data_IF_829336405017
#
_entry.id   IF_829336405017
#
_cell.length_a   1.000
_cell.length_b   1.000
_cell.length_c   1.000
_cell.angle_alpha   90.00
_cell.angle_beta   90.00
_cell.angle_gamma   90.00
#
_symmetry.space_group_name_H-M   'P 1'
#
loop_
_entity.id
_entity.type
_entity.pdbx_description
1 polymer ?
#
# COMPACT_ATOMS: atom_id res chain seq x y z
N UNK A 1 4.63 22.16 -17.80
CA UNK A 1 5.06 21.03 -16.38
C UNK A 1 6.17 20.71 -16.73
N UNK A 2 6.67 20.46 -15.42
CA UNK A 2 8.49 20.14 -15.23
C UNK A 2 8.45 19.04 -16.13
N UNK A 3 10.38 18.76 -15.95
CA UNK A 3 10.24 17.41 -17.21
C UNK A 3 10.54 16.67 -16.29
N UNK A 4 10.92 16.34 -15.50
CA UNK A 4 11.20 15.37 -14.72
C UNK A 4 9.59 15.00 -14.08
N UNK A 5 8.83 15.74 -13.73
CA UNK A 5 7.51 15.58 -13.12
C UNK A 5 6.50 14.66 -14.55
N UNK A 6 6.49 15.60 -15.78
CA UNK A 6 5.65 14.82 -16.67
C UNK A 6 6.85 13.01 -16.60
N UNK A 7 8.23 13.01 -16.66
CA UNK A 7 8.27 12.15 -17.10
C UNK A 7 7.48 11.12 -15.70
N UNK A 8 7.96 11.27 -14.77
CA UNK A 8 6.76 10.75 -13.28
C UNK A 8 5.75 9.92 -13.51
N UNK A 9 5.05 10.76 -14.15
CA UNK A 9 3.67 10.29 -14.96
C UNK A 9 3.58 9.69 -16.07
N UNK A 10 4.33 9.88 -17.06
CA UNK A 10 4.64 8.88 -18.23
C UNK A 10 4.85 7.51 -17.76
N UNK A 11 5.68 7.52 -17.00
CA UNK A 11 6.52 6.31 -16.38
C UNK A 11 5.11 5.50 -15.55
N UNK A 12 4.75 6.43 -14.59
CA UNK A 12 3.37 5.71 -13.66
C UNK A 12 2.35 5.04 -14.65
N UNK A 13 1.36 5.53 -15.87
CA UNK A 13 0.88 5.51 -16.72
C UNK A 13 2.13 4.21 -17.50
N UNK A 14 2.98 4.08 -17.77
CA UNK A 14 3.21 2.99 -18.73
C UNK A 14 3.33 1.68 -18.21
N UNK A 15 3.54 2.11 -16.60
CA UNK A 15 3.91 0.79 -15.54
C UNK A 15 2.42 0.14 -15.35
N UNK A 16 1.46 0.78 -14.97
CA UNK A 16 0.17 0.74 -14.99
C UNK A 16 -0.67 0.05 -16.19
N UNK A 17 -0.16 0.56 -17.68
CA UNK A 17 -0.61 -0.01 -18.63
C UNK A 17 -0.40 -1.65 -18.54
N UNK A 18 1.00 -1.96 -18.17
CA UNK A 18 1.72 -3.51 -18.09
C UNK A 18 0.65 -3.93 -17.23
N UNK A 19 1.01 -3.77 -15.69
CA UNK A 19 0.62 -4.10 -14.83
C UNK A 19 -1.07 -3.88 -14.08
N UNK A 20 -1.97 -3.53 -14.92
CA UNK A 20 -3.22 -3.41 -14.71
C UNK A 20 -4.12 -2.67 -16.00
N UNK A 21 -3.64 -3.39 -16.90
CA UNK A 21 -3.97 -2.59 -18.34
C UNK A 21 -5.47 -2.38 -18.64
N UNK A 22 -6.74 -3.28 -17.83
CA UNK A 22 -8.18 -2.62 -18.13
C UNK A 22 -8.27 -1.33 -17.20
N UNK A 23 -7.29 -0.61 -16.44
CA UNK A 23 -7.38 0.67 -15.61
C UNK A 23 -7.23 1.52 -16.71
N UNK A 24 -6.67 1.76 -17.82
CA UNK A 24 -6.83 2.76 -18.41
C UNK A 24 -6.30 4.07 -18.03
N UNK A 25 -5.47 4.27 -17.47
CA UNK A 25 -4.50 5.39 -16.74
C UNK A 25 -4.38 6.40 -17.51
N UNK A 26 -4.89 7.52 -17.56
CA UNK A 26 -4.29 8.77 -18.57
C UNK A 26 -3.67 9.56 -17.40
N UNK A 27 -1.79 9.74 -18.04
CA UNK A 27 -1.02 10.16 -17.42
C UNK A 27 -0.98 12.26 -17.39
N UNK A 28 -2.55 12.92 -17.78
CA UNK A 28 -3.28 13.93 -18.06
C UNK A 28 -3.98 13.68 -16.66
N UNK A 29 -4.32 13.11 -16.28
CA UNK A 29 -4.93 12.54 -14.63
C UNK A 29 -4.30 12.76 -13.84
N UNK A 30 -3.10 11.91 -13.96
CA UNK A 30 -1.94 12.52 -12.26
C UNK A 30 -1.18 13.47 -12.77
N UNK A 31 -0.94 14.65 -13.56
CA UNK A 31 -0.76 15.75 -14.22
C UNK A 31 -1.78 16.65 -13.39
N UNK A 32 -3.45 16.69 -14.06
CA UNK A 32 -4.10 17.39 -13.31
C UNK A 32 -4.43 17.13 -11.78
N UNK A 33 -3.75 15.97 -11.07
CA UNK A 33 -3.84 16.12 -9.85
C UNK A 33 -2.74 16.67 -9.04
N UNK A 34 -1.68 16.43 -9.54
CA UNK A 34 -0.52 16.84 -9.49
C UNK A 34 -0.52 18.54 -9.46
N UNK A 35 -1.02 19.16 -10.05
CA UNK A 35 -1.14 20.64 -10.38
C UNK A 35 -2.02 21.18 -9.46
N UNK A 36 -3.30 20.58 -8.89
CA UNK A 36 -4.24 21.00 -8.11
C UNK A 36 -3.39 20.44 -6.54
N UNK A 37 -2.53 19.55 -6.55
CA UNK A 37 -2.15 19.51 -4.78
C UNK A 37 -1.05 20.14 -4.72
N UNK A 38 -0.19 20.15 -5.61
CA UNK A 38 1.22 20.70 -5.44
C UNK A 38 1.72 22.14 -6.25
N UNK A 39 0.67 21.81 -7.40
CA UNK A 39 1.69 22.46 -7.98
C UNK A 39 2.72 22.34 -9.28
N UNK A 40 2.90 20.96 -9.39
CA UNK A 40 3.80 19.92 -9.90
C UNK A 40 4.97 20.23 -9.07
N UNK A 41 4.73 19.33 -7.82
CA UNK A 41 6.23 19.51 -6.91
C UNK A 41 7.09 20.72 -6.85
N UNK A 42 5.69 22.04 -6.52
CA UNK A 42 6.29 23.04 -6.54
C UNK A 42 6.67 23.49 -8.16
N UNK A 43 6.53 23.49 -8.98
CA UNK A 43 7.00 23.98 -10.24
C UNK A 43 8.22 22.98 -10.64
N UNK A 44 8.53 21.67 -10.30
CA UNK A 44 9.68 20.50 -10.27
C UNK A 44 10.73 20.99 -9.05
N UNK A 45 10.55 21.28 -8.29
CA UNK A 45 12.02 21.33 -7.89
C UNK A 45 11.93 20.47 -6.87
N UNK A 46 12.63 19.29 -7.76
CA UNK A 46 12.92 18.26 -7.72
C UNK A 46 14.44 17.77 -8.35
N UNK A 47 14.98 16.42 -7.67
CA UNK A 47 16.70 16.49 -7.97
C UNK A 47 16.61 15.50 -9.11
N UNK A 48 17.52 14.99 -9.97
CA UNK A 48 17.35 14.20 -11.17
C UNK A 48 16.69 13.13 -10.80
N UNK A 49 16.92 12.61 -9.30
CA UNK A 49 16.00 11.67 -9.21
C UNK A 49 14.51 11.22 -8.49
N UNK A 50 14.10 12.60 -8.58
CA UNK A 50 12.75 12.72 -8.64
C UNK A 50 12.47 13.14 -7.15
N UNK A 51 13.61 13.47 -6.26
CA UNK A 51 13.44 13.61 -4.78
C UNK A 51 13.63 15.32 -4.69
N UNK A 52 12.41 15.71 -4.06
CA UNK A 52 12.00 17.36 -3.46
C UNK A 52 12.50 17.84 -2.96
N UNK A 53 13.01 19.41 -3.26
CA UNK A 53 14.34 19.89 -2.63
C UNK A 53 13.83 20.26 -1.14
N UNK A 54 12.53 20.38 -0.89
CA UNK A 54 12.19 20.55 0.37
C UNK A 54 10.82 20.24 0.78
N UNK A 55 10.43 19.45 2.03
CA UNK A 55 9.37 18.92 2.26
C UNK A 55 8.43 19.59 1.60
N UNK A 56 7.27 18.87 0.85
CA UNK A 56 5.76 19.47 0.23
C UNK A 56 4.82 19.42 1.56
N UNK A 57 4.38 19.87 2.46
CA UNK A 57 3.47 19.65 3.44
C UNK A 57 2.63 20.09 3.18
N UNK A 58 1.65 19.50 3.53
CA UNK A 58 0.19 20.05 3.06
C UNK A 58 -0.67 20.82 4.63
N UNK A 59 -1.59 21.18 5.26
CA UNK A 59 -2.13 22.35 5.76
C UNK A 59 -2.38 20.81 7.38
N UNK A 60 -2.09 21.46 8.83
CA UNK A 60 -2.45 20.48 9.72
C UNK A 60 -3.93 20.28 9.44
N UNK A 61 -4.14 18.31 9.52
CA UNK A 61 -5.32 17.84 9.65
C UNK A 61 -5.68 17.96 11.18
N UNK A 62 -6.56 18.74 11.37
CA UNK A 62 -6.83 19.11 13.14
C UNK A 62 -7.89 19.08 12.80
N UNK A 63 -8.85 19.12 11.96
CA UNK A 63 -10.26 19.77 11.68
C UNK A 63 -10.76 20.95 11.77
N UNK A 64 -9.48 22.62 11.83
CA UNK A 64 -9.82 23.64 11.52
C UNK A 64 -9.98 23.75 9.66
N UNK A 65 -10.12 25.25 9.78
CA UNK A 65 -10.15 25.83 8.65
C UNK A 65 -11.14 25.10 7.53
N UNK A 66 -11.80 24.10 7.88
CA UNK A 66 -12.42 22.69 7.62
C UNK A 66 -12.18 21.64 6.92
N UNK A 67 -10.94 21.41 7.12
CA UNK A 67 -10.68 20.49 6.77
C UNK A 67 -10.71 18.76 7.56
N UNK A 68 -10.03 17.73 7.44
CA UNK A 68 -10.49 16.63 8.14
C UNK A 68 -9.56 16.88 9.41
N UNK A 69 -9.90 16.19 10.56
CA UNK A 69 -9.70 15.90 11.78
C UNK A 69 -8.22 14.46 11.79
N UNK A 70 -7.57 14.32 11.64
CA UNK A 70 -6.47 13.23 11.65
C UNK A 70 -5.77 12.91 11.91
N UNK A 71 -5.57 12.10 13.35
CA UNK A 71 -4.68 12.34 14.36
C UNK A 71 -3.52 11.28 13.38
N UNK A 72 -1.98 11.46 14.07
CA UNK A 72 -1.02 11.04 13.78
C UNK A 72 -1.02 9.58 13.27
N UNK A 73 -0.62 9.32 11.95
CA UNK A 73 -0.77 7.56 11.72
C UNK A 73 0.73 7.10 11.61
N UNK A 74 2.03 7.84 11.38
CA UNK A 74 3.05 7.22 11.12
C UNK A 74 4.52 7.64 12.36
N UNK A 75 3.88 7.93 13.66
CA UNK A 75 5.07 8.89 14.12
C UNK A 75 5.24 10.42 14.03
N UNK A 76 4.75 11.25 13.03
CA UNK A 76 5.49 12.09 12.44
C UNK A 76 7.05 11.96 11.65
N UNK A 77 6.62 10.48 11.30
CA UNK A 77 7.63 9.89 9.91
C UNK A 77 8.08 11.04 8.81
N UNK A 78 7.06 11.50 8.64
CA UNK A 78 7.08 12.19 6.83
C UNK A 78 6.80 13.54 7.18
N UNK A 79 6.10 13.78 8.13
CA UNK A 79 5.34 15.38 8.45
C UNK A 79 6.14 16.54 9.70
N UNK A 80 6.74 15.42 10.30
CA UNK A 80 7.64 15.72 11.90
C UNK A 80 6.59 16.10 12.93
N UNK A 81 5.28 15.97 12.78
CA UNK A 81 3.90 16.50 13.82
C UNK A 81 3.46 15.03 14.23
N UNK A 82 3.83 14.58 15.59
CA UNK A 82 3.37 13.86 16.41
C UNK A 82 1.83 13.65 16.94
N UNK A 83 0.94 14.66 16.57
CA UNK A 83 -0.20 14.79 17.12
C UNK A 83 -1.45 14.89 16.18
N UNK A 84 -1.01 15.62 14.49
CA UNK A 84 -2.09 15.23 13.81
C UNK A 84 -1.26 15.06 12.59
N UNK A 85 -1.38 14.47 11.28
CA UNK A 85 -0.97 14.23 9.93
C UNK A 85 -1.05 15.18 9.13
N UNK A 86 -0.26 15.36 8.61
CA UNK A 86 -0.24 16.68 7.00
C UNK A 86 -0.31 15.61 5.86
N UNK A 87 -1.05 15.34 5.05
CA UNK A 87 -0.40 15.49 3.44
C UNK A 87 0.54 15.70 3.22
N UNK A 88 1.34 14.82 2.87
CA UNK A 88 3.03 14.40 2.04
C UNK A 88 3.02 14.74 0.46
N UNK A 89 4.37 15.25 0.15
CA UNK A 89 4.90 15.08 -0.93
C UNK A 89 4.18 15.67 -2.26
N UNK A 90 4.14 15.34 -3.08
CA UNK A 90 3.98 16.05 -4.84
C UNK A 90 2.57 15.62 -4.90
N UNK A 91 2.15 14.37 -4.50
CA UNK A 91 0.37 14.23 -4.53
C UNK A 91 -0.57 14.18 -3.20
N UNK A 92 0.56 14.58 -2.34
CA UNK A 92 -0.39 15.42 -1.10
C UNK A 92 -0.94 14.08 -0.17
N UNK A 93 -0.21 12.75 -0.28
CA UNK A 93 -1.04 11.51 0.50
C UNK A 93 -0.64 12.21 1.70
N UNK A 94 -1.98 11.32 2.55
CA UNK A 94 -1.80 11.00 3.89
C UNK A 94 -0.96 9.90 4.42
N UNK A 95 -0.12 9.74 5.32
CA UNK A 95 0.60 9.05 5.54
C UNK A 95 -0.15 7.67 6.09
N UNK A 96 -1.07 7.44 6.48
CA UNK A 96 -2.27 5.91 6.36
C UNK A 96 -2.15 6.09 5.23
N UNK A 97 -2.90 6.32 4.08
CA UNK A 97 -2.77 6.47 2.75
C UNK A 97 -1.35 5.89 1.90
N UNK A 98 -0.13 6.76 2.36
CA UNK A 98 0.41 6.45 2.01
C UNK A 98 1.16 4.86 2.13
N UNK A 99 1.08 4.26 3.61
CA UNK A 99 1.16 3.07 3.81
C UNK A 99 0.58 2.31 3.36
N UNK A 100 -0.57 2.15 2.73
CA UNK A 100 -1.57 1.25 1.89
C UNK A 100 -0.64 1.21 0.39
N UNK A 101 -0.99 2.37 0.30
CA UNK A 101 -0.35 2.88 -1.50
C UNK A 101 0.59 3.33 -1.87
N UNK A 102 1.75 3.27 -1.27
CA UNK A 102 3.56 3.84 -1.14
C UNK A 102 3.80 2.90 -2.28
N UNK A 103 4.53 3.30 -3.20
CA UNK A 103 4.75 2.52 -4.21
C UNK A 103 6.86 2.87 -4.99
N UNK A 104 7.40 2.07 -5.04
CA UNK A 104 8.92 2.57 -6.08
C UNK A 104 8.84 2.96 -6.99
N UNK A 105 8.54 4.28 -7.39
CA UNK A 105 8.21 4.48 -8.77
C UNK A 105 9.96 4.20 -9.66
N UNK A 106 10.94 4.88 -9.12
CA UNK A 106 12.06 4.69 -9.82
C UNK A 106 12.87 3.72 -9.72
N UNK A 107 12.71 2.79 -8.91
CA UNK A 107 13.06 1.16 -8.90
C UNK A 107 14.52 1.63 -7.74
N UNK A 108 14.52 2.17 -6.77
CA UNK A 108 15.63 2.30 -5.83
C UNK A 108 15.58 1.28 -5.27
N UNK A 109 14.27 1.21 -4.76
CA UNK A 109 13.92 0.04 -3.15
C UNK A 109 13.33 0.84 -2.46
N UNK A 110 12.96 1.74 -2.82
CA UNK A 110 12.39 2.82 -1.45
C UNK A 110 11.24 3.10 -1.74
N UNK A 111 10.06 3.36 -1.30
CA UNK A 111 9.21 4.36 -1.56
C UNK A 111 9.10 5.72 -0.76
N UNK A 112 9.33 6.54 -1.22
CA UNK A 112 8.89 7.67 -0.48
C UNK A 112 8.21 8.70 -1.15
N UNK A 113 7.40 9.04 -0.33
CA UNK A 113 6.37 10.24 -0.46
C UNK A 113 6.59 11.43 -1.11
N UNK A 114 7.96 11.93 -0.79
CA UNK A 114 8.74 13.15 -1.16
C UNK A 114 9.67 12.89 -2.14
N UNK A 115 9.34 12.00 -3.31
CA UNK A 115 9.92 11.40 -4.43
C UNK A 115 8.77 11.31 -5.64
N UNK A 116 8.92 12.10 -6.90
CA UNK A 116 7.73 12.55 -7.69
C UNK A 116 7.78 10.91 -8.28
N UNK A 117 8.43 9.96 -8.61
CA UNK A 117 8.34 9.03 -9.35
C UNK A 117 7.48 8.19 -8.50
N UNK A 118 7.69 7.83 -7.27
CA UNK A 118 7.10 7.05 -5.91
C UNK A 118 5.70 7.51 -6.13
N UNK A 119 5.12 8.95 -5.97
CA UNK A 119 3.95 9.39 -5.46
C UNK A 119 3.40 9.22 -6.66
N UNK A 120 3.91 9.36 -7.96
CA UNK A 120 2.61 9.40 -9.57
C UNK A 120 2.42 7.93 -9.68
N UNK A 121 3.16 6.92 -9.24
CA UNK A 121 3.23 5.49 -9.45
C UNK A 121 1.70 5.17 -8.01
N UNK A 122 2.33 5.96 -7.39
CA UNK A 122 1.00 5.69 -5.23
C UNK A 122 -0.30 6.05 -6.31
N UNK A 123 0.05 7.47 -6.93
CA UNK A 123 -1.56 7.51 -6.89
C UNK A 123 -1.99 6.95 -8.36
N UNK A 124 -1.25 6.88 -9.08
CA UNK A 124 -1.74 6.02 -10.29
C UNK A 124 -2.90 4.70 -9.79
N UNK A 125 -1.96 3.88 -9.08
CA UNK A 125 -2.36 2.20 -8.11
C UNK A 125 -3.40 2.58 -7.75
N UNK A 126 -3.77 3.57 -6.17
CA UNK A 126 -5.07 4.09 -6.10
C UNK A 126 -6.13 4.32 -6.67
N UNK A 127 -5.69 5.37 -7.88
CA UNK A 127 -7.10 5.66 -8.89
C UNK A 127 -7.17 4.65 -9.52
N UNK A 128 -6.75 3.16 -10.39
CA UNK A 128 -6.98 1.82 -10.39
C UNK A 128 -7.69 1.31 -9.64
N UNK A 129 -7.71 1.44 -8.38
CA UNK A 129 -8.49 0.82 -7.35
C UNK A 129 -9.80 0.17 -7.79
N UNK A 130 -10.43 -0.85 -7.15
CA UNK A 130 -11.47 -1.57 -7.61
C UNK A 130 -11.85 -2.13 -8.83
N UNK A 131 -10.98 -2.80 -9.47
CA UNK A 131 -11.05 -2.81 -10.96
C UNK A 131 -11.94 -1.65 -12.13
N UNK A 132 -11.58 -0.52 -11.50
CA UNK A 132 -11.88 0.74 -12.28
C UNK A 132 -11.60 0.74 -13.85
N UNK A 133 -12.05 0.53 -14.75
CA UNK A 133 -11.77 1.46 -16.01
C UNK A 133 -11.76 3.02 -15.86
N UNK A 134 -10.56 3.36 -15.89
CA UNK A 134 -10.53 5.48 -16.32
C UNK A 134 -10.59 5.87 -17.54
N UNK A 135 -10.95 4.93 -18.53
CA UNK A 135 -11.57 5.85 -19.93
C UNK A 135 -13.10 5.60 -19.91
N UNK A 136 -13.58 5.19 -18.92
CA UNK A 136 -14.86 5.46 -18.95
C UNK A 136 -15.11 6.35 -17.49
N UNK A 137 -15.56 7.98 -18.03
CA UNK A 137 -15.97 8.85 -17.70
C UNK A 137 -16.56 9.07 -16.20
N UNK A 138 -17.79 8.13 -15.99
CA UNK A 138 -18.21 7.76 -14.66
C UNK A 138 -17.47 6.87 -13.42
N UNK A 139 -16.51 6.26 -14.04
CA UNK A 139 -15.57 5.40 -13.45
C UNK A 139 -14.15 6.54 -12.96
N UNK A 140 -13.97 6.97 -13.61
CA UNK A 140 -12.36 8.49 -13.67
C UNK A 140 -13.33 8.96 -12.23
N UNK A 141 -14.74 10.28 -12.74
CA UNK A 141 -14.88 11.08 -11.66
C UNK A 141 -15.28 10.47 -10.35
N UNK A 142 -15.48 9.19 -10.36
CA UNK A 142 -15.62 8.12 -8.75
C UNK A 142 -14.18 8.08 -8.22
N UNK A 143 -13.25 7.56 -9.22
CA UNK A 143 -11.80 7.60 -9.09
C UNK A 143 -11.13 9.22 -8.41
N UNK A 144 -11.52 10.32 -9.12
CA UNK A 144 -11.41 11.68 -8.21
C UNK A 144 -11.90 11.72 -7.47
N UNK A 145 -12.99 11.35 -7.13
CA UNK A 145 -13.97 12.08 -5.68
C UNK A 145 -13.68 10.85 -4.72
N UNK A 146 -13.00 9.72 -5.14
CA UNK A 146 -11.88 8.60 -3.93
C UNK A 146 -10.70 9.44 -3.50
N UNK A 147 -9.94 9.85 -4.59
CA UNK A 147 -8.95 10.85 -4.10
C UNK A 147 -9.29 11.98 -2.99
N UNK A 148 -10.42 12.47 -3.47
CA UNK A 148 -11.25 13.75 -2.46
C UNK A 148 -12.34 14.01 -2.84
N UNK A 149 -12.78 13.52 -1.69
CA UNK A 149 -14.96 14.03 -2.07
C UNK A 149 -14.97 15.64 -1.70
N UNK A 150 -15.04 15.94 -3.02
CA UNK A 150 -15.24 17.00 -3.39
C UNK A 150 -15.56 17.46 -4.79
N UNK A 151 -17.10 18.11 -5.00
CA UNK A 151 -17.56 18.01 -6.59
C UNK A 151 -16.46 19.39 -6.69
N UNK A 152 -15.99 20.53 -6.11
CA UNK A 152 -15.41 21.72 -6.57
C UNK A 152 -13.74 21.02 -6.81
N UNK A 153 -13.12 20.36 -6.19
CA UNK A 153 -11.65 19.62 -6.51
C UNK A 153 -12.43 18.95 -7.78
N UNK A 154 -12.85 17.98 -8.31
CA UNK A 154 -13.34 16.99 -8.89
C UNK A 154 -13.97 18.13 -10.37
N UNK A 155 -14.54 19.08 -10.43
CA UNK A 155 -14.30 20.24 -11.53
C UNK A 155 -13.06 20.62 -11.91
N UNK A 156 -11.84 20.98 -10.90
CA UNK A 156 -10.77 21.35 -11.06
C UNK A 156 -9.92 20.77 -11.74
N UNK A 157 -10.25 19.18 -11.31
CA UNK A 157 -9.26 17.97 -12.20
C UNK A 157 -9.49 17.80 -13.07
N UNK A 158 -10.94 18.14 -13.28
CA UNK A 158 -11.01 17.43 -14.89
C UNK A 158 -10.61 19.18 -15.71
N UNK A 159 -10.39 20.26 -15.30
CA UNK A 159 -10.65 21.46 -16.45
C UNK A 159 -9.05 20.62 -16.04
N UNK A 160 -8.11 20.87 -15.58
CA UNK A 160 -6.44 20.56 -15.69
C UNK A 160 -6.16 19.84 -15.87
N UNK A 161 -7.20 18.42 -16.15
CA UNK A 161 -6.96 17.42 -17.10
C UNK A 161 -7.09 17.91 -18.63
N UNK A 162 -8.56 18.56 -19.47
CA UNK A 162 -8.54 19.19 -19.96
C UNK A 162 -7.50 20.30 -21.00
N UNK A 163 -6.52 20.80 -20.02
CA UNK A 163 -5.65 21.70 -20.45
C UNK A 163 -4.53 20.48 -20.84
N UNK A 164 -4.38 19.83 -20.12
CA UNK A 164 -3.27 18.97 -20.04
C UNK A 164 -3.40 17.75 -21.79
N UNK A 165 -4.65 17.12 -21.48
CA UNK A 165 -4.71 17.10 -22.85
C UNK A 165 -4.69 17.47 -24.41
N UNK A 166 -5.10 18.83 -24.23
CA UNK A 166 -4.78 20.03 -25.29
C UNK A 166 -3.28 20.63 -25.50
N UNK A 167 -2.96 21.48 -24.55
CA UNK A 167 -1.48 22.25 -24.33
C UNK A 167 -0.43 22.28 -23.41
N UNK A 168 -0.25 20.67 -22.80
CA UNK A 168 0.37 20.57 -21.80
C UNK A 168 1.98 20.43 -22.14
N UNK A 169 2.33 22.08 -22.29
CA UNK A 169 3.75 22.34 -22.65
C UNK A 169 4.93 21.61 -21.56
N UNK A 170 6.09 21.01 -21.82
CA UNK A 170 6.74 20.39 -21.16
C UNK A 170 7.52 21.37 -21.15
N UNK A 171 8.78 22.13 -19.79
CA UNK A 171 9.31 22.98 -19.47
C UNK A 171 10.33 22.38 -18.71
N UNK A 172 11.66 22.55 -18.64
CA UNK A 172 13.04 22.17 -17.62
C UNK A 172 12.35 22.32 -16.40
N UNK A 173 12.83 21.89 -15.92
CA UNK A 173 12.64 21.68 -14.41
C UNK A 173 13.41 22.91 -13.32
N UNK A 174 12.42 23.56 -12.43
CA UNK A 174 13.03 24.64 -12.05
C UNK A 174 14.75 24.27 -11.26
N UNK A 175 15.67 24.28 -12.13
CA UNK A 175 16.81 24.62 -11.30
C UNK A 175 16.69 25.21 -9.85
N UNK A 176 17.25 24.26 -8.49
CA UNK A 176 17.47 25.02 -7.53
C UNK A 176 18.64 25.96 -7.23
N UNK A 177 18.18 27.19 -7.29
CA UNK A 177 18.61 27.98 -6.82
C UNK A 177 18.21 28.42 -5.62
N UNK A 178 18.68 28.32 -3.97
CA UNK A 178 17.89 29.08 -3.29
C UNK A 178 18.13 30.67 -3.13
N UNK A 179 17.39 31.33 -3.98
CA UNK A 179 16.98 32.64 -3.81
C UNK A 179 15.21 32.64 -3.71
N UNK A 180 14.88 32.80 -1.85
CA UNK A 180 13.83 32.90 -1.96
C UNK A 180 13.12 34.09 -2.82
N UNK A 181 12.24 33.54 -3.65
CA UNK A 181 10.97 34.21 -4.69
C UNK A 181 9.97 33.75 -3.74
N UNK A 182 9.50 34.96 -3.16
CA UNK A 182 7.85 34.99 -2.40
C UNK A 182 7.01 34.49 -3.25
N UNK A 183 6.71 33.22 -3.83
CA UNK A 183 5.53 32.44 -4.13
C UNK A 183 4.57 32.72 -3.95
N UNK A 184 3.45 33.82 -4.10
CA UNK A 184 2.36 34.14 -3.90
C UNK A 184 1.48 32.85 -4.31
N UNK A 185 1.27 32.20 -3.52
CA UNK A 185 0.32 30.88 -3.84
C UNK A 185 -1.28 31.64 -3.58
N UNK A 186 -1.52 31.34 -5.19
CA UNK A 186 -2.98 31.47 -5.24
C UNK A 186 -3.71 30.72 -4.62
N UNK A 187 -4.64 31.09 -3.84
CA UNK A 187 -5.11 29.96 -2.57
C UNK A 187 -6.36 29.51 -3.28
N UNK A 188 -6.58 28.57 -4.25
CA UNK A 188 -7.99 27.89 -4.19
C UNK A 188 -8.27 27.63 -2.80
N UNK A 189 -9.15 28.32 -1.86
CA UNK A 189 -10.01 27.96 -0.77
C UNK A 189 -10.97 27.05 -1.58
N UNK A 190 -10.51 25.72 -1.61
CA UNK A 190 -11.35 24.49 -1.45
C UNK A 190 -10.57 23.47 -0.27
N UNK A 191 -11.17 24.38 0.49
CA UNK A 191 -10.87 22.93 1.91
C UNK A 191 -11.88 21.81 1.41
N UNK A 192 -11.06 20.57 1.32
CA UNK A 192 -11.16 19.44 0.46
C UNK A 192 -11.08 18.74 1.92
N UNK A 193 -11.55 17.89 2.60
CA UNK A 193 -11.46 16.44 3.39
C UNK A 193 -11.12 15.63 2.95
N UNK A 194 -9.28 14.79 3.05
CA UNK A 194 -8.89 13.94 2.50
C UNK A 194 -9.69 13.24 3.44
N UNK A 195 -10.67 12.53 2.92
CA UNK A 195 -11.74 11.21 3.89
C UNK A 195 -10.52 9.71 3.78
N UNK A 196 -10.47 9.83 4.97
CA UNK A 196 -9.38 8.29 4.61
C UNK A 196 -10.41 7.66 4.43
N UNK A 197 -9.67 7.10 2.47
CA UNK A 197 -10.54 5.75 1.96
C UNK A 197 -10.44 4.68 2.58
N UNK A 198 -11.84 4.07 2.73
CA UNK A 198 -11.99 2.83 3.37
C UNK A 198 -11.14 2.03 2.98
N UNK A 199 -10.15 1.54 3.21
CA UNK A 199 -9.33 -0.02 2.77
C UNK A 199 -10.18 -1.35 2.69
N UNK A 200 -10.26 -1.52 1.52
CA UNK A 200 -11.71 -2.84 1.23
C UNK A 200 -10.89 -3.74 2.17
N UNK A 201 -11.32 -4.29 3.10
CA UNK A 201 -10.62 -5.28 3.82
C UNK A 201 -11.43 -6.71 3.26
N UNK A 202 -10.42 -7.70 2.61
CA UNK A 202 -10.44 -8.85 2.01
C UNK A 202 -11.20 -9.69 2.39
N UNK A 203 -12.65 -10.19 2.03
CA UNK A 203 -13.60 -11.11 2.32
C UNK A 203 -13.39 -12.80 2.25
N UNK A 204 -13.37 -12.51 3.62
CA UNK A 204 -13.36 -13.77 3.95
C UNK A 204 -14.47 -14.83 3.78
N UNK A 205 -14.09 -15.81 2.96
CA UNK A 205 -14.82 -17.10 2.11
C UNK A 205 -15.98 -17.70 3.48
N UNK A 206 -17.61 -17.59 2.88
CA UNK A 206 -18.05 -18.64 4.23
C UNK A 206 -17.86 -19.65 4.10
N UNK A 207 -17.34 -20.10 5.33
CA UNK A 207 -17.42 -21.45 6.25
C UNK A 207 -19.19 -22.13 6.22
N UNK A 208 -19.59 -23.30 5.22
CA UNK A 208 -20.78 -23.67 5.79
C UNK A 208 -20.72 -24.21 6.89
N UNK A 209 -21.75 -24.10 7.81
CA UNK A 209 -22.12 -24.52 9.03
C UNK A 209 -23.73 -24.89 9.20
N UNK A 210 -23.11 -26.92 9.24
CA UNK A 210 -24.49 -27.39 8.98
C UNK A 210 -25.60 -27.08 10.04
N UNK A 211 -26.35 -27.77 9.96
CA UNK A 211 -27.91 -28.75 11.24
C UNK A 211 -28.03 -28.15 12.43
N UNK A 212 -29.55 -27.84 12.16
CA UNK A 212 -30.42 -28.52 13.45
C UNK A 212 -31.47 -28.40 12.56
N UNK A 213 -32.13 -29.79 12.60
CA UNK A 213 -33.66 -30.08 12.29
C UNK A 213 -34.62 -29.71 13.12
N UNK A 214 -35.96 -30.38 12.83
CA UNK A 214 -37.29 -29.94 13.00
C UNK A 214 -38.11 -29.76 13.97
N UNK A 215 -39.01 -29.36 13.79
CA UNK A 215 -40.30 -29.22 15.10
C UNK A 215 -42.10 -29.58 14.75
N UNK A 216 -42.51 -30.74 14.63
CA UNK A 216 -43.80 -31.21 13.33
C UNK A 216 -44.44 -30.87 15.03
N UNK A 217 -46.13 -30.40 14.77
CA UNK A 217 -47.21 -31.12 14.28
C UNK A 217 -48.64 -30.32 14.49
N UNK A 218 -50.01 -30.04 14.26
CA UNK A 218 -50.31 -31.80 13.38
C UNK A 218 -51.77 -30.09 12.43
N UNK A 219 -52.31 -31.21 11.44
CA UNK A 219 -53.66 -30.75 10.39
C UNK A 219 -54.75 -31.35 10.93
N UNK A 220 -55.96 -31.21 10.84
CA UNK A 220 -56.59 -31.61 9.87
C UNK A 220 -57.82 -30.89 9.01
N UNK A 221 -57.76 -30.70 7.80
CA UNK A 221 -58.56 -31.65 6.86
C UNK A 221 -60.28 -31.46 6.09
N UNK A 222 -61.21 -31.69 4.94
CA UNK A 222 -60.72 -32.20 4.51
C UNK A 222 -60.82 -31.21 2.85
N UNK A 223 -60.50 -32.10 1.96
CA UNK A 223 -60.88 -32.53 0.52
C UNK A 223 -61.88 -32.02 -0.43
N UNK A 224 -61.46 -31.63 -1.51
CA UNK A 224 -62.13 -32.65 -3.05
C UNK A 224 -60.67 -32.57 -4.50
N UNK A 225 -61.03 -33.51 -4.26
CA UNK A 225 -59.92 -34.64 -5.65
C UNK A 225 -61.24 -34.59 -6.62
N UNK A 226 -61.26 -34.74 -8.00
CA UNK A 226 -59.80 -35.62 -9.10
C UNK A 226 -60.00 -34.78 -10.17
N UNK A 227 -59.19 -35.32 -11.00
CA UNK A 227 -58.65 -36.25 -11.75
C UNK A 227 -57.61 -36.36 -12.75
N UNK A 228 -56.33 -37.33 -13.03
CA UNK A 228 -54.97 -36.67 -13.63
C UNK A 228 -55.15 -36.43 -14.94
N UNK A 229 -54.28 -36.24 -15.92
CA UNK A 229 -53.55 -36.02 -17.10
C UNK A 229 -52.20 -36.31 -17.27
N UNK A 230 -52.26 -37.69 -18.09
CA UNK A 230 -51.02 -38.43 -18.19
C UNK A 230 -49.60 -37.87 -18.97
N UNK A 231 -48.60 -38.38 -18.90
CA UNK A 231 -47.35 -38.01 -19.09
C UNK A 231 -46.66 -38.78 -20.17
N UNK A 232 -46.13 -38.24 -21.57
CA UNK A 232 -44.83 -38.63 -22.02
C UNK A 232 -43.55 -38.40 -21.65
N UNK A 233 -42.50 -39.06 -21.43
CA UNK A 233 -41.24 -39.13 -20.80
C UNK A 233 -39.78 -38.35 -22.66
N UNK A 234 -39.13 -37.49 -21.37
CA UNK A 234 -38.04 -37.12 -22.56
C UNK A 234 -37.31 -37.85 -24.09
N UNK A 235 -37.15 -37.85 -24.68
CA UNK A 235 -36.46 -38.12 -25.91
C UNK A 235 -35.33 -37.98 -25.84
N UNK A 236 -34.32 -39.51 -25.37
CA UNK A 236 -32.98 -39.50 -25.29
C UNK A 236 -32.58 -39.52 -26.72
N UNK A 237 -31.29 -38.41 -27.00
CA UNK A 237 -30.53 -37.85 -27.81
C UNK A 237 -29.23 -38.86 -28.47
N UNK A 238 -29.44 -39.63 -29.49
CA UNK A 238 -28.18 -40.36 -29.58
C UNK A 238 -26.74 -39.87 -29.98
N UNK A 239 -26.04 -40.46 -29.35
CA UNK A 239 -24.49 -40.26 -29.00
C UNK A 239 -24.15 -40.78 -30.52
N UNK A 240 -22.96 -40.59 -32.04
CA UNK A 240 -22.76 -41.17 -32.92
C UNK A 240 -21.28 -41.73 -32.24
N UNK A 241 -21.43 -42.72 -32.87
CA UNK A 241 -20.15 -44.38 -32.27
C UNK A 241 -19.15 -43.77 -33.32
N UNK A 242 -18.07 -44.37 -32.81
CA UNK A 242 -16.83 -44.22 -33.96
C UNK A 242 -16.89 -44.96 -35.15
N UNK A 243 -15.97 -44.56 -35.85
CA UNK A 243 -16.10 -45.31 -37.43
C UNK A 243 -14.66 -46.15 -37.14
N UNK A 244 -14.59 -47.40 -37.65
CA UNK A 244 -13.19 -47.98 -37.85
C UNK A 244 -12.22 -47.90 -38.79
N UNK A 245 -11.11 -48.44 -38.13
CA UNK A 245 -10.02 -48.40 -39.08
C UNK A 245 -9.78 -49.76 -39.96
N UNK A 246 -9.51 -49.51 -40.96
CA UNK A 246 -8.98 -50.82 -41.98
C UNK A 246 -7.73 -51.07 -42.91
N UNK A 247 -6.59 -51.50 -42.53
CA UNK A 247 -5.24 -51.63 -42.78
C UNK A 247 -5.18 -52.44 -44.42
N UNK A 248 -4.28 -52.46 -45.67
CA UNK A 248 -2.92 -52.00 -45.57
C UNK A 248 -2.51 -51.97 -47.02
N UNK A 249 -1.01 -52.23 -47.03
CA UNK A 249 -0.24 -52.70 -48.18
C UNK A 249 1.33 -52.00 -48.86
N UNK A 250 1.75 -52.52 -49.34
CA UNK A 250 3.24 -53.03 -48.69
C UNK A 250 4.23 -52.52 -49.45
N UNK A 251 5.70 -53.22 -48.52
CA UNK A 251 6.82 -52.63 -48.92
C UNK A 251 7.43 -53.29 -49.85
N UNK A 252 8.99 -52.45 -50.45
CA UNK A 252 10.00 -53.11 -50.09
C UNK A 252 11.76 -52.31 -50.41
N UNK A 253 12.26 -52.58 -49.23
CA UNK A 253 14.22 -53.03 -49.48
C UNK A 253 14.40 -51.22 -49.33
N UNK A 254 15.65 -51.85 -48.24
CA UNK A 254 16.94 -51.13 -48.57
C UNK A 254 18.14 -50.77 -47.23
N UNK A 255 18.41 -52.01 -46.66
CA UNK A 255 19.90 -52.28 -45.95
C UNK A 255 20.52 -51.36 -45.68
N UNK A 256 21.65 -51.35 -44.74
CA UNK A 256 21.76 -51.46 -43.40
C UNK A 256 22.16 -50.33 -42.18
N UNK A 257 22.73 -51.10 -40.89
CA UNK A 257 23.53 -50.74 -39.71
C UNK A 257 24.76 -49.82 -40.08
N UNK A 258 25.12 -49.31 -38.80
CA UNK A 258 25.32 -49.73 -37.53
C UNK A 258 25.21 -48.47 -36.31
N UNK A 259 24.56 -49.00 -35.42
CA UNK A 259 24.91 -48.83 -33.67
C UNK A 259 26.33 -48.08 -33.33
N UNK A 260 25.68 -46.86 -32.27
CA UNK A 260 26.84 -46.64 -31.34
C UNK A 260 25.75 -46.07 -29.90
N UNK A 261 25.49 -46.99 -29.33
CA UNK A 261 25.96 -46.54 -27.44
C UNK A 261 25.43 -45.21 -27.09
N UNK A 262 24.42 -45.38 -25.42
CA UNK A 262 24.02 -44.57 -25.03
C UNK A 262 25.62 -44.50 -24.25
N UNK A 263 26.29 -43.29 -23.48
CA UNK A 263 27.52 -43.21 -22.94
C UNK A 263 26.50 -42.34 -21.56
N UNK A 264 26.43 -43.10 -20.49
CA UNK A 264 26.04 -42.39 -19.01
C UNK A 264 26.79 -41.34 -18.73
N UNK A 265 26.86 -39.59 -18.72
CA UNK A 265 28.17 -38.86 -18.00
C UNK A 265 27.82 -39.13 -16.44
N UNK A 266 29.24 -39.07 -15.91
CA UNK A 266 29.56 -39.36 -14.92
C UNK A 266 28.93 -38.42 -13.90
N UNK A 267 27.95 -38.96 -12.87
CA UNK A 267 28.13 -37.65 -11.42
C UNK A 267 29.74 -37.37 -10.94
N UNK A 268 30.24 -35.94 -10.49
CA UNK A 268 30.78 -35.73 -9.58
C UNK A 268 30.36 -36.01 -8.03
N UNK A 269 30.86 -37.06 -7.48
CA UNK A 269 30.80 -37.26 -6.47
C UNK A 269 31.10 -36.12 -5.19
N UNK A 270 30.71 -35.61 -4.00
CA UNK A 270 31.03 -35.05 -2.85
C UNK A 270 32.21 -34.95 -2.22
N UNK A 271 33.03 -33.85 -3.23
CA UNK A 271 34.41 -33.34 -2.10
C UNK A 271 34.60 -33.42 -0.64
N UNK A 272 35.01 -34.12 0.55
CA UNK A 272 35.20 -34.10 1.64
C UNK A 272 35.68 -32.91 2.09
N UNK A 273 35.20 -32.70 3.47
CA UNK A 273 35.44 -31.60 4.40
C UNK A 273 36.63 -31.45 4.70
N UNK A 274 37.56 -30.78 4.94
CA UNK A 274 38.65 -30.54 5.69
C UNK A 274 38.37 -30.29 7.05
N UNK A 275 38.69 -31.24 7.93
CA UNK A 275 38.85 -31.53 9.22
C UNK A 275 39.76 -30.86 9.59
N UNK A 276 39.75 -29.95 10.74
CA UNK A 276 40.82 -29.13 11.57
C UNK A 276 41.65 -30.28 12.44
N UNK A 277 43.19 -29.40 12.21
CA UNK A 277 43.82 -30.31 12.81
C UNK A 277 43.71 -30.05 14.25
N UNK A 278 44.61 -30.85 15.53
CA UNK A 278 44.44 -30.72 17.19
C UNK A 278 45.16 -29.64 16.94
N UNK A 279 45.91 -28.63 17.56
CA UNK A 279 46.94 -27.95 18.54
C UNK A 279 46.80 -28.71 20.14
N UNK A 280 48.04 -29.25 20.42
CA UNK A 280 48.19 -29.99 22.31
C UNK A 280 47.99 -28.71 23.13
N UNK A 281 47.28 -29.61 24.00
CA UNK A 281 47.61 -29.17 25.39
C UNK A 281 48.78 -28.15 26.23
N UNK A 282 48.48 -27.61 27.09
CA UNK A 282 49.30 -27.10 28.26
C UNK A 282 48.34 -26.92 29.67
N UNK A 283 48.34 -27.19 30.32
CA UNK A 283 47.86 -27.90 31.56
C UNK A 283 46.49 -26.84 32.79
N UNK A 284 45.25 -27.16 33.07
CA UNK A 284 44.40 -27.15 34.40
C UNK A 284 45.30 -28.02 35.29
N UNK A 285 44.78 -27.55 36.59
CA UNK A 285 44.19 -26.53 37.43
C UNK A 285 45.01 -26.12 38.68
N UNK A 286 44.61 -25.26 39.69
CA UNK A 286 45.06 -25.05 40.89
C UNK A 286 44.06 -24.46 41.77
N UNK A 287 43.15 -24.75 43.03
CA UNK A 287 42.17 -24.01 43.27
C UNK A 287 42.82 -22.88 44.52
N UNK A 288 41.71 -22.10 44.71
CA UNK A 288 42.09 -20.97 46.03
C UNK A 288 40.53 -21.26 46.63
N UNK A 289 40.99 -21.69 47.94
CA UNK A 289 39.89 -21.73 48.61
C UNK A 289 38.90 -20.70 49.52
N UNK A 290 37.61 -21.22 50.01
CA UNK A 290 36.93 -20.59 50.77
C UNK A 290 37.22 -19.73 51.61
N UNK A 291 36.84 -18.55 52.67
CA UNK A 291 36.03 -18.01 53.86
C UNK A 291 37.26 -17.83 54.92
N UNK A 292 36.72 -16.99 55.59
CA UNK A 292 35.31 -16.72 56.28
C UNK A 292 34.31 -15.34 56.70
N UNK A 293 33.15 -15.52 57.37
CA UNK A 293 32.18 -14.64 57.31
C UNK A 293 32.01 -13.72 58.72
N UNK A 294 31.67 -13.04 59.06
CA UNK A 294 31.11 -12.05 59.68
C UNK A 294 31.45 -12.18 61.37
N UNK A 295 31.06 -11.35 62.21
CA UNK A 295 29.87 -10.74 62.28
C UNK A 295 29.56 -8.87 62.87
N UNK A 296 28.44 -8.96 63.06
CA UNK A 296 27.93 -7.84 63.12
C UNK A 296 27.80 -6.75 64.59
N UNK A 297 27.53 -5.43 65.08
CA UNK A 297 27.11 -5.01 65.52
C UNK A 297 26.57 -3.20 64.79
N UNK A 298 25.24 -3.21 65.13
CA UNK A 298 24.61 -2.61 65.83
C UNK A 298 24.40 -0.94 65.72
N UNK A 299 22.85 -0.16 65.88
CA UNK A 299 22.51 1.02 65.18
C UNK A 299 22.86 1.93 66.14
N UNK A 300 22.43 3.13 65.84
CA UNK A 300 21.95 4.65 66.35
C UNK A 300 23.12 5.72 67.31
N UNK A 301 22.84 6.55 67.83
CA UNK A 301 21.73 7.39 68.31
C UNK A 301 21.30 8.85 67.16
N UNK A 302 19.75 9.04 67.08
CA UNK A 302 19.34 10.18 67.39
C UNK A 302 19.05 11.50 69.37
N UNK A 303 19.20 12.49 68.76
CA UNK A 303 19.14 13.35 69.49
C UNK A 303 18.79 14.92 68.93
N UNK A 304 17.82 15.97 68.63
CA UNK A 304 16.46 16.16 69.00
C UNK A 304 17.15 17.24 70.19
N UNK A 305 16.79 18.65 69.50
CA UNK A 305 15.96 19.50 70.73
C UNK A 305 16.15 20.68 70.26
N UNK A 306 15.49 21.96 70.00
CA UNK A 306 14.95 23.16 69.91
C UNK A 306 14.14 24.11 69.05
N UNK A 307 12.91 23.81 69.73
CA UNK A 307 11.99 24.94 69.19
C UNK A 307 11.79 25.73 70.45
N UNK A 308 11.11 26.72 70.80
CA UNK A 308 9.48 26.69 70.36
C UNK A 308 9.34 28.13 69.56
N UNK A 309 8.02 27.78 69.18
CA UNK A 309 7.08 28.75 69.00
C UNK A 309 6.57 30.41 69.21
N UNK A 310 5.49 31.43 69.17
CA UNK A 310 4.54 31.46 68.37
C UNK A 310 4.24 31.96 67.49
N UNK A 311 2.79 32.25 66.72
CA UNK A 311 1.68 32.57 66.12
C UNK A 311 1.31 33.90 66.53
N UNK A 312 0.76 34.76 65.85
CA UNK A 312 -0.70 34.11 64.87
C UNK A 312 -0.79 35.21 63.71
N UNK A 313 -1.10 34.28 62.67
CA UNK A 313 -2.55 34.94 61.50
C UNK A 313 -3.61 36.18 61.15
N UNK A 314 -4.60 36.39 60.93
CA UNK A 314 -4.88 36.33 59.19
C UNK A 314 -5.09 37.55 58.59
N UNK A 315 -5.87 37.53 57.39
CA UNK A 315 -6.75 38.43 56.76
C UNK A 315 -6.22 39.52 55.37
N UNK A 316 -7.10 39.76 54.08
CA UNK A 316 -8.18 39.70 54.03
C UNK A 316 -8.18 39.33 52.50
N UNK A 317 -9.42 39.07 52.08
CA UNK A 317 -9.70 38.63 50.84
C UNK A 317 -10.14 40.43 49.83
N UNK A 318 -10.08 40.74 48.63
CA UNK A 318 -10.99 41.18 47.75
C UNK A 318 -10.82 41.44 46.36
N UNK A 319 -11.68 40.76 45.50
CA UNK A 319 -12.51 40.97 44.37
C UNK A 319 -11.91 40.52 43.08
#
# INVERSE_FOLDING_TARGET
MPSTVFAAYRKAQDSLATSVPACHLPWQLLAAIGQVESSQADGGRVDAAGASYTPILGPVLDGTGGNAAIRDTDGGRYDHDTVWDRAVGPMQFIPSTWADWGADGNGDGIADPSNVWDAALAAGRYLCADGRDLAVPAQLDRAVLGYNHSDAYLRTVRAWQAYFEADGRVVPDAVGSPAAVTSASPTPSASATPTASPTPVPSSTPTPSASASPTATPSPSPSKSPTPSATPSPTAVPTPSPSPSSCPSPAPSGSPSPSVTPTPTPSPSPTAAPTPSPTATAPSPTPSACAPASPAASPSPSSSSGSPSPSPSPSASHR
#
